data_IF_534057593046
#
_entry.id   IF_534057593046
#
_cell.length_a   1.000
_cell.length_b   1.000
_cell.length_c   1.000
_cell.angle_alpha   90.00
_cell.angle_beta   90.00
_cell.angle_gamma   90.00
#
_symmetry.space_group_name_H-M   'P 1'
#
loop_
_entity.id
_entity.type
_entity.pdbx_description
1 polymer ?
#
# COMPACT_ATOMS: atom_id res chain seq x y z
N UNK A 1 -0.73 1.02 -7.99
CA UNK A 1 0.48 1.00 -8.14
C UNK A 1 1.41 0.74 -7.18
N UNK A 2 2.39 0.12 -7.09
CA UNK A 2 3.39 -0.39 -5.86
C UNK A 2 4.28 0.60 -6.78
N UNK A 3 5.13 1.52 -6.32
CA UNK A 3 5.96 2.00 -6.38
C UNK A 3 6.98 3.22 -5.18
N UNK A 4 8.10 3.00 -5.19
CA UNK A 4 8.52 3.46 -3.78
C UNK A 4 8.62 5.34 -3.82
N UNK A 5 8.08 5.17 -2.55
CA UNK A 5 7.83 6.44 -1.91
C UNK A 5 8.71 7.79 -1.78
N UNK A 6 9.61 7.58 -2.25
CA UNK A 6 11.23 8.46 -2.44
C UNK A 6 10.61 8.78 -3.83
N UNK A 7 10.28 8.46 -4.98
CA UNK A 7 9.50 8.46 -6.13
C UNK A 7 8.43 9.54 -6.32
N UNK A 8 7.71 9.74 -5.94
CA UNK A 8 6.06 10.07 -6.00
C UNK A 8 6.69 11.49 -5.91
N UNK A 9 5.03 11.81 -7.21
CA UNK A 9 4.67 12.92 -7.32
C UNK A 9 3.65 13.41 -7.23
N UNK A 10 4.08 15.18 -6.97
CA UNK A 10 2.71 15.96 -6.81
C UNK A 10 2.85 16.83 -8.14
N UNK A 11 1.55 17.22 -8.12
CA UNK A 11 0.79 18.21 -8.87
C UNK A 11 1.35 19.46 -8.00
N UNK A 12 1.94 20.66 -9.01
CA UNK A 12 2.15 22.10 -7.84
C UNK A 12 0.63 23.03 -8.38
N UNK A 13 0.76 23.84 -7.48
CA UNK A 13 -0.32 24.39 -7.69
C UNK A 13 -0.56 25.12 -9.44
N UNK A 14 0.96 25.79 -10.17
CA UNK A 14 0.73 25.74 -11.66
C UNK A 14 0.42 24.92 -12.79
N UNK A 15 -0.46 23.60 -11.73
CA UNK A 15 -0.61 22.95 -12.94
C UNK A 15 0.65 22.14 -13.45
N UNK A 16 2.09 22.00 -12.78
CA UNK A 16 2.88 21.70 -12.94
C UNK A 16 3.25 20.32 -12.48
N UNK A 17 4.42 19.42 -12.78
CA UNK A 17 5.02 18.11 -12.27
C UNK A 17 5.80 18.11 -11.01
N UNK A 18 5.95 18.10 -10.19
CA UNK A 18 7.20 18.06 -8.95
C UNK A 18 7.17 16.73 -8.20
N UNK A 19 8.82 16.76 -7.94
CA UNK A 19 8.99 15.30 -7.06
C UNK A 19 8.87 15.76 -5.72
N UNK A 20 8.29 14.66 -4.62
CA UNK A 20 8.14 15.25 -3.08
C UNK A 20 9.76 15.04 -2.46
N UNK A 21 10.78 14.02 -3.06
CA UNK A 21 12.19 14.40 -2.94
C UNK A 21 12.78 13.92 -4.32
N UNK A 22 13.05 15.38 -4.75
CA UNK A 22 14.16 15.53 -5.86
C UNK A 22 15.35 14.97 -5.95
N UNK A 23 15.82 14.69 -5.07
CA UNK A 23 17.29 13.70 -4.77
C UNK A 23 17.22 12.57 -5.11
N UNK A 24 16.04 11.98 -5.13
CA UNK A 24 16.19 10.41 -5.78
C UNK A 24 15.77 10.25 -7.51
N UNK A 25 15.24 11.62 -7.91
CA UNK A 25 15.42 11.67 -9.82
C UNK A 25 15.90 10.58 -10.45
N UNK A 26 17.20 10.71 -10.06
CA UNK A 26 18.11 9.53 -10.90
C UNK A 26 18.54 7.95 -10.32
N UNK A 27 18.00 8.21 -8.95
CA UNK A 27 18.17 6.92 -8.95
C UNK A 27 16.78 5.78 -9.41
N UNK A 28 17.88 4.66 -9.66
CA UNK A 28 16.83 3.05 -10.25
C UNK A 28 15.89 2.75 -8.84
N UNK A 29 14.38 2.53 -8.84
CA UNK A 29 13.66 1.87 -7.99
C UNK A 29 14.19 0.64 -7.71
N UNK A 30 15.50 -0.26 -7.91
CA UNK A 30 15.58 -1.01 -7.30
C UNK A 30 16.40 -1.03 -6.31
N UNK A 31 17.14 0.78 -6.52
CA UNK A 31 18.36 0.63 -5.40
C UNK A 31 17.88 1.49 -4.43
N UNK A 32 16.92 1.43 -4.46
CA UNK A 32 15.98 2.73 -3.52
C UNK A 32 15.85 1.36 -2.07
N UNK A 33 15.80 1.80 -0.82
CA UNK A 33 15.25 1.37 -0.09
C UNK A 33 13.84 0.44 0.36
N UNK A 34 13.84 -0.50 0.30
CA UNK A 34 12.28 -1.78 0.17
C UNK A 34 11.09 -0.90 1.32
N UNK A 35 10.35 -0.50 0.68
CA UNK A 35 9.38 0.01 1.88
C UNK A 35 7.96 -0.61 1.70
N UNK A 36 6.90 -0.52 2.65
CA UNK A 36 5.88 -1.12 2.68
C UNK A 36 5.18 -0.38 2.64
N UNK A 37 3.70 0.28 2.01
CA UNK A 37 2.46 0.61 2.65
C UNK A 37 1.51 -0.37 3.54
N UNK A 38 0.75 0.26 4.86
CA UNK A 38 -0.28 -0.19 5.20
C UNK A 38 -1.31 -0.90 4.49
N UNK A 39 -2.08 -2.07 4.48
CA UNK A 39 -3.09 -2.31 3.89
C UNK A 39 -4.29 -1.78 3.91
N UNK A 40 -4.66 -1.28 5.30
CA UNK A 40 -5.95 -1.31 6.07
C UNK A 40 -6.91 -2.06 6.61
N UNK A 41 -6.62 -3.10 6.46
CA UNK A 41 -7.44 -4.17 6.80
C UNK A 41 -7.54 -4.93 7.99
N UNK A 42 -6.44 -4.90 8.93
CA UNK A 42 -7.02 -5.65 9.73
C UNK A 42 -6.03 -5.29 10.69
N UNK A 43 -5.74 -4.40 12.38
CA UNK A 43 -5.04 -4.07 13.22
C UNK A 43 -5.46 -4.68 14.53
N UNK A 44 -4.27 -5.98 14.95
CA UNK A 44 -5.07 -6.48 15.82
C UNK A 44 -3.83 -6.36 17.14
N UNK A 45 -4.22 -6.29 18.70
CA UNK A 45 -3.64 -6.31 19.61
C UNK A 45 -3.93 -6.56 21.32
N UNK A 46 -2.99 -6.95 22.29
CA UNK A 46 -3.93 -7.10 22.95
C UNK A 46 -4.61 -6.15 24.18
N UNK A 47 -5.74 -6.33 24.79
CA UNK A 47 -6.43 -5.27 25.49
C UNK A 47 -6.11 -4.29 26.05
N UNK A 48 -4.98 -4.79 26.88
CA UNK A 48 -3.86 -3.37 27.50
C UNK A 48 -3.14 -2.29 26.28
N UNK A 49 -3.01 -2.60 25.30
CA UNK A 49 -2.59 -1.78 24.52
C UNK A 49 -3.42 -0.86 23.95
N UNK A 50 -4.39 -1.93 23.18
CA UNK A 50 -5.86 -0.19 22.92
C UNK A 50 -6.18 0.34 24.38
N UNK A 51 -6.25 0.20 25.99
CA UNK A 51 -6.28 0.56 26.81
C UNK A 51 -5.74 1.77 27.72
N UNK A 52 -4.32 1.63 26.81
CA UNK A 52 -3.31 2.62 26.90
C UNK A 52 -3.12 3.27 25.77
N UNK A 53 -3.98 3.18 24.60
CA UNK A 53 -3.65 3.81 23.40
C UNK A 53 -2.28 4.00 22.95
N UNK A 54 -1.56 2.48 22.68
CA UNK A 54 -0.72 2.56 22.03
C UNK A 54 -0.93 2.69 20.76
N UNK A 55 -0.05 3.54 20.17
CA UNK A 55 0.40 3.71 18.54
C UNK A 55 0.43 2.10 17.73
N UNK A 56 -0.72 2.01 16.80
CA UNK A 56 -0.83 0.88 16.30
C UNK A 56 0.57 1.23 15.32
N UNK A 57 1.06 1.64 14.46
CA UNK A 57 2.06 1.81 13.92
C UNK A 57 3.27 2.80 14.82
N UNK A 58 4.44 1.56 14.86
CA UNK A 58 5.49 2.08 16.20
C UNK A 58 6.38 0.60 16.30
N UNK A 59 7.34 1.06 16.86
CA UNK A 59 8.95 0.05 17.51
C UNK A 59 7.92 -1.69 17.85
N UNK A 60 6.60 -0.79 18.38
CA UNK A 60 5.98 -2.18 18.86
C UNK A 60 5.33 -2.82 18.86
N UNK A 61 4.91 -2.85 17.44
CA UNK A 61 4.00 -3.42 16.72
C UNK A 61 5.00 -4.97 15.72
N UNK A 62 4.32 -5.67 15.08
CA UNK A 62 4.74 -6.61 14.03
C UNK A 62 3.71 -6.41 12.72
N UNK A 63 4.49 -6.38 11.41
CA UNK A 63 3.98 -6.19 10.34
C UNK A 63 3.18 -7.84 9.61
N UNK A 64 2.28 -7.58 9.22
CA UNK A 64 1.91 -9.16 8.51
C UNK A 64 2.05 -8.83 7.18
N UNK A 65 2.89 -9.61 6.20
CA UNK A 65 3.37 -9.32 4.81
C UNK A 65 2.30 -9.86 4.53
N UNK A 66 1.40 -8.95 3.17
CA UNK A 66 0.60 -9.44 2.70
C UNK A 66 1.27 -9.27 1.14
N UNK A 67 0.69 -10.60 -0.09
CA UNK A 67 0.97 -10.64 -0.91
C UNK A 67 0.72 -9.29 -2.27
N UNK A 68 0.91 -8.51 -2.52
CA UNK A 68 0.72 -7.37 -3.55
C UNK A 68 -0.29 -7.70 -3.99
N UNK A 69 -0.82 -8.41 -5.08
CA UNK A 69 -2.13 -8.70 -5.84
C UNK A 69 -2.99 -9.08 -4.80
N UNK A 70 -3.26 -9.36 -3.38
CA UNK A 70 -4.15 -9.70 -2.76
C UNK A 70 -5.09 -8.00 -1.78
N UNK A 71 -3.93 -6.78 -2.51
CA UNK A 71 -4.02 -5.77 -1.51
C UNK A 71 -5.02 -4.77 -2.55
N UNK A 72 -5.73 -4.12 -2.16
CA UNK A 72 -6.66 -3.04 -2.90
C UNK A 72 -7.61 -2.47 -1.93
N UNK A 73 -7.48 -1.52 -1.84
CA UNK A 73 -8.40 0.01 -0.85
C UNK A 73 -9.69 0.31 -1.60
N UNK A 74 -10.56 0.37 -1.23
CA UNK A 74 -11.22 1.25 -2.42
C UNK A 74 -12.26 2.17 -1.43
N UNK A 75 -11.45 3.47 -2.40
CA UNK A 75 -11.88 4.95 -2.06
C UNK A 75 -12.82 5.33 -3.42
N UNK A 76 -12.85 4.57 -4.01
CA UNK A 76 -13.53 4.76 -5.92
C UNK A 76 -14.28 3.77 -6.32
N UNK A 77 -15.37 4.26 -7.07
CA UNK A 77 -15.66 3.35 -8.60
C UNK A 77 -14.98 2.57 -8.72
N UNK A 78 -13.47 2.99 -9.35
CA UNK A 78 -12.24 3.02 -10.43
C UNK A 78 -11.89 1.72 -9.38
N UNK A 79 -11.53 2.36 -8.10
CA UNK A 79 -10.98 1.23 -7.21
C UNK A 79 -11.92 -0.13 -7.16
N UNK A 80 -13.07 -0.32 -7.08
CA UNK A 80 -14.12 -1.23 -7.02
C UNK A 80 -13.79 -1.79 -8.33
N UNK A 81 -13.89 -1.60 -9.65
CA UNK A 81 -13.81 -2.34 -10.74
C UNK A 81 -12.34 -2.95 -10.89
N UNK A 82 -11.40 -2.47 -10.11
CA UNK A 82 -10.26 -2.88 -10.04
C UNK A 82 -10.10 -4.18 -9.39
N UNK A 83 -10.64 -4.20 -8.29
CA UNK A 83 -10.73 -5.31 -7.04
C UNK A 83 -11.74 -6.50 -7.44
N UNK A 84 -12.72 -6.42 -8.30
CA UNK A 84 -13.35 -7.13 -9.02
C UNK A 84 -12.91 -8.15 -10.32
N UNK A 85 -11.92 -7.10 -11.11
CA UNK A 85 -10.66 -7.88 -12.02
C UNK A 85 -9.85 -8.55 -11.46
N UNK A 86 -8.92 -7.88 -10.28
CA UNK A 86 -8.55 -9.16 -9.46
C UNK A 86 -9.03 -10.34 -9.13
N UNK A 87 -10.57 -9.92 -8.24
CA UNK A 87 -10.70 -11.21 -8.03
C UNK A 87 -11.10 -12.44 -8.71
N UNK A 88 -11.50 -11.72 -9.79
CA UNK A 88 -12.11 -13.03 -11.31
C UNK A 88 -10.54 -13.55 -11.56
N UNK A 89 -9.58 -13.22 -11.63
CA UNK A 89 -8.30 -13.38 -11.90
C UNK A 89 -7.58 -14.30 -11.08
N UNK A 90 -7.84 -13.88 -10.26
CA UNK A 90 -6.89 -14.65 -8.27
C UNK A 90 -8.16 -15.94 -8.14
N UNK A 91 -9.06 -15.95 -8.06
CA UNK A 91 -10.38 -17.49 -7.64
C UNK A 91 -10.19 -18.08 -8.97
N UNK A 92 -9.52 -19.24 -8.89
CA UNK A 92 -9.45 -20.19 -9.89
C UNK A 92 -11.15 -20.54 -10.15
N UNK A 93 -11.31 -20.89 -11.50
CA UNK A 93 -12.99 -20.96 -11.78
C UNK A 93 -13.33 -22.56 -11.23
N UNK A 94 -14.20 -22.59 -10.87
CA UNK A 94 -14.51 -24.02 -10.12
C UNK A 94 -14.88 -25.10 -11.23
N UNK A 95 -13.49 -25.90 -11.48
CA UNK A 95 -13.31 -27.00 -12.19
C UNK A 95 -12.27 -27.24 -13.16
N UNK A 96 -10.96 -26.51 -12.65
CA UNK A 96 -9.92 -26.98 -13.22
C UNK A 96 -9.12 -27.84 -12.41
N UNK A 97 -9.28 -28.97 -11.95
CA UNK A 97 -8.13 -30.06 -11.65
C UNK A 97 -7.89 -31.16 -12.93
#
# INVERSE_FOLDING_TARGET
YAFPIQRALRITAGQRVAMFQPEHLGTRSQDLEEAWHDAGQFYWGRSEAWLKNKPVFGQGSVPVLLPRHRVQDIDTPEDWERAECMFRILSPEPGSE
#
